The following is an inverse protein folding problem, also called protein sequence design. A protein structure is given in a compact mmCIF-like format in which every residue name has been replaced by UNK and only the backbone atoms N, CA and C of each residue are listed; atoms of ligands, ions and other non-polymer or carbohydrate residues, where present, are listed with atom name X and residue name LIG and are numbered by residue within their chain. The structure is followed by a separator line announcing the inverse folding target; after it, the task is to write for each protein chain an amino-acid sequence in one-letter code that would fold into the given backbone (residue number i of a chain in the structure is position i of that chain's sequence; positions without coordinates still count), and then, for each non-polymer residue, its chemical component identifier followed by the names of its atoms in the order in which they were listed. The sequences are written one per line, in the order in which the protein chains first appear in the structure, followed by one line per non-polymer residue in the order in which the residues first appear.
data_IF_868988385864
#
_entry.id   IF_868988385864
#
_cell.length_a   1.000
_cell.length_b   1.000
_cell.length_c   1.000
_cell.angle_alpha   90.00
_cell.angle_beta   90.00
_cell.angle_gamma   90.00
#
_symmetry.space_group_name_H-M   'P 1'
#
loop_
_entity.id
_entity.type
_entity.pdbx_description
1 polymer ?
#
# COMPACT_ATOMS: atom_id res chain seq x y z
N UNK A 1 6.28 -0.53 22.79
CA UNK A 1 4.91 -1.40 21.74
C UNK A 1 4.67 -0.38 21.30
N UNK A 2 4.26 -0.06 19.96
CA UNK A 2 3.04 0.75 19.22
C UNK A 2 1.96 0.36 19.98
N UNK A 3 1.63 1.69 20.52
CA UNK A 3 0.73 1.23 21.26
C UNK A 3 -0.81 1.85 20.02
N UNK A 4 -1.81 1.11 19.80
CA UNK A 4 -2.66 1.76 19.03
C UNK A 4 -3.53 2.30 19.48
N UNK A 5 -4.16 3.56 19.01
CA UNK A 5 -4.43 4.69 19.46
C UNK A 5 -6.16 4.34 19.98
N UNK A 6 -6.59 4.74 20.84
CA UNK A 6 -7.81 4.34 21.58
C UNK A 6 -9.14 4.42 20.59
N UNK A 7 -9.10 5.28 19.74
CA UNK A 7 -10.41 5.61 18.57
C UNK A 7 -9.11 4.62 16.99
N UNK A 8 -8.79 3.59 17.16
CA UNK A 8 -7.90 3.37 16.05
C UNK A 8 -9.19 3.02 15.14
N UNK A 9 -10.26 2.07 15.31
CA UNK A 9 -11.58 1.42 14.28
C UNK A 9 -11.72 3.07 13.70
N UNK A 10 -12.05 3.67 14.18
CA UNK A 10 -13.24 5.14 13.64
C UNK A 10 -11.98 5.82 12.78
N UNK A 11 -10.77 5.88 13.40
CA UNK A 11 -9.59 6.52 11.97
C UNK A 11 -9.59 5.50 10.94
N UNK A 12 -9.55 4.06 11.04
CA UNK A 12 -9.58 3.24 10.14
C UNK A 12 -10.40 3.65 8.93
N UNK A 13 -11.97 3.49 9.40
CA UNK A 13 -13.44 3.74 8.93
C UNK A 13 -13.01 4.89 8.01
N UNK A 14 -12.65 5.84 8.95
CA UNK A 14 -12.81 7.11 7.81
C UNK A 14 -11.49 7.05 6.91
N UNK A 15 -10.52 6.90 6.73
CA UNK A 15 -9.57 6.46 6.26
C UNK A 15 -10.33 6.04 4.62
N UNK A 16 -10.94 4.75 5.13
CA UNK A 16 -11.55 4.13 3.38
C UNK A 16 -13.14 5.44 3.12
N UNK A 17 -13.65 5.61 3.82
CA UNK A 17 -14.42 6.84 3.71
C UNK A 17 -14.21 7.89 3.00
N UNK A 18 -12.85 8.16 3.03
CA UNK A 18 -12.19 9.24 2.69
C UNK A 18 -11.65 9.05 1.22
N UNK A 19 -11.34 8.02 1.20
CA UNK A 19 -10.32 7.20 0.11
C UNK A 19 -11.65 7.01 -1.12
N UNK A 20 -12.95 6.51 -0.70
CA UNK A 20 -14.02 6.50 -1.53
C UNK A 20 -14.84 7.53 -2.05
N UNK A 21 -14.99 8.61 -0.92
CA UNK A 21 -14.95 10.01 -1.46
C UNK A 21 -14.54 10.36 -2.41
N UNK A 22 -13.02 10.55 -2.58
CA UNK A 22 -12.24 10.57 -3.10
C UNK A 22 -11.85 9.88 -4.43
N UNK A 23 -12.95 9.59 -4.80
CA UNK A 23 -12.48 8.09 -6.04
C UNK A 23 -11.30 7.20 -6.30
N UNK A 24 -10.38 7.26 -5.07
CA UNK A 24 -8.79 6.34 -5.04
C UNK A 24 -9.61 4.87 -5.22
N UNK A 25 -10.62 4.45 -4.11
CA UNK A 25 -10.80 3.05 -4.48
C UNK A 25 -12.89 3.09 -4.75
N UNK A 26 -13.14 2.02 -4.90
CA UNK A 26 -14.70 2.07 -5.37
C UNK A 26 -15.52 0.49 -4.52
N UNK A 27 -16.45 0.57 -4.43
CA UNK A 27 -16.89 -0.96 -4.11
C UNK A 27 -17.03 -1.96 -5.39
N UNK A 28 -17.22 -3.02 -4.62
CA UNK A 28 -17.21 -3.84 -5.95
C UNK A 28 -18.35 -4.87 -6.22
N UNK A 29 -18.58 -4.13 -7.77
CA UNK A 29 -20.37 -4.51 -8.10
C UNK A 29 -20.66 -6.39 -7.69
N UNK A 30 -22.16 -6.01 -6.89
CA UNK A 30 -22.60 -7.63 -6.27
C UNK A 30 -22.39 -8.46 -7.06
N UNK A 31 -22.44 -8.45 -8.60
CA UNK A 31 -22.31 -9.38 -9.72
C UNK A 31 -20.88 -9.98 -9.64
N UNK A 32 -19.74 -9.17 -9.46
CA UNK A 32 -18.66 -9.53 -8.91
C UNK A 32 -18.05 -10.14 -7.95
N UNK A 33 -18.71 -10.19 -6.97
CA UNK A 33 -18.49 -10.75 -5.46
C UNK A 33 -18.28 -11.87 -5.43
N UNK A 34 -19.21 -12.49 -6.17
CA UNK A 34 -19.20 -14.41 -6.12
C UNK A 34 -18.56 -15.02 -6.90
N UNK A 35 -17.28 -14.42 -7.50
CA UNK A 35 -16.84 -14.97 -8.56
C UNK A 35 -15.66 -15.53 -8.00
N UNK A 36 -15.44 -16.32 -7.37
CA UNK A 36 -14.26 -17.38 -6.48
C UNK A 36 -13.13 -17.15 -7.18
N UNK A 37 -12.82 -16.90 -8.61
CA UNK A 37 -11.47 -16.42 -9.14
C UNK A 37 -11.06 -15.05 -9.63
N UNK A 38 -12.21 -14.56 -9.16
CA UNK A 38 -11.80 -12.96 -9.56
C UNK A 38 -11.40 -12.26 -8.26
N UNK A 39 -11.81 -12.22 -7.17
CA UNK A 39 -11.20 -11.52 -6.05
C UNK A 39 -10.10 -12.02 -4.98
N UNK A 40 -8.96 -10.93 -5.35
CA UNK A 40 -7.61 -11.07 -5.17
C UNK A 40 -7.56 -10.07 -3.39
N UNK A 41 -7.62 -10.23 -1.92
CA UNK A 41 -7.53 -9.83 -1.01
C UNK A 41 -6.14 -9.47 -0.74
N UNK A 42 -5.84 -8.58 -0.19
CA UNK A 42 -4.39 -7.90 -0.09
C UNK A 42 -4.14 -7.91 1.68
N UNK A 43 -3.42 -8.00 2.18
CA UNK A 43 -3.36 -7.88 3.55
C UNK A 43 -2.98 -6.53 4.09
N UNK A 44 -3.79 -6.07 5.36
CA UNK A 44 -3.24 -4.38 5.19
C UNK A 44 -3.12 -4.80 7.03
N UNK A 45 -2.44 -3.30 7.34
CA UNK A 45 -2.25 -3.04 8.69
C UNK A 45 -2.20 -2.10 8.67
N UNK A 46 -2.97 -0.88 10.27
CA UNK A 46 -2.92 0.05 10.56
C UNK A 46 -1.48 0.36 11.06
N UNK A 47 -0.70 1.95 10.69
CA UNK A 47 0.08 2.22 11.51
C UNK A 47 -0.06 3.87 11.78
N UNK A 48 -0.07 3.27 13.24
CA UNK A 48 -0.34 4.85 13.66
C UNK A 48 1.20 5.95 13.70
N UNK A 49 1.04 6.92 13.41
CA UNK A 49 2.06 8.06 13.26
C UNK A 49 1.76 9.03 14.61
N UNK A 50 2.44 8.59 15.52
CA UNK A 50 2.41 9.65 16.84
C UNK A 50 3.05 11.17 16.58
N UNK A 51 4.13 11.07 15.73
CA UNK A 51 4.60 12.38 15.42
C UNK A 51 3.64 13.33 15.08
N UNK A 52 3.07 12.71 14.12
CA UNK A 52 2.35 13.07 12.67
C UNK A 52 0.48 13.47 13.22
N UNK A 53 0.15 12.52 14.72
CA UNK A 53 -0.93 12.21 14.68
C UNK A 53 -1.84 11.43 13.67
N UNK A 54 -1.11 10.53 12.93
CA UNK A 54 -2.01 10.60 11.73
C UNK A 54 -2.28 8.55 11.21
N UNK A 55 -2.98 8.39 11.39
CA UNK A 55 -3.17 6.73 10.52
C UNK A 55 -2.61 6.63 9.05
N UNK A 56 -1.96 5.27 8.81
CA UNK A 56 -1.72 5.33 7.83
C UNK A 56 -1.82 3.51 7.55
N UNK A 57 -2.66 3.13 6.42
CA UNK A 57 -3.09 1.93 6.32
C UNK A 57 -1.58 1.24 5.22
N UNK A 58 -1.24 0.28 5.42
CA UNK A 58 -0.36 -0.73 4.66
C UNK A 58 -0.65 -1.82 4.17
N UNK A 59 -0.46 -1.76 2.95
CA UNK A 59 -0.87 -3.03 2.29
C UNK A 59 0.41 -3.71 1.90
N UNK A 60 0.54 -5.22 2.06
CA UNK A 60 1.54 -5.33 1.94
C UNK A 60 1.18 -6.88 0.87
N UNK A 61 1.70 -6.28 0.00
CA UNK A 61 1.79 -6.59 -1.72
C UNK A 61 2.51 -7.90 -1.82
N UNK A 62 3.74 -8.34 -0.39
CA UNK A 62 4.69 -9.59 -0.90
C UNK A 62 3.75 -10.28 -0.06
N UNK A 63 2.95 -10.26 0.33
CA UNK A 63 1.68 -11.48 0.64
C UNK A 63 2.02 -12.63 0.03
N UNK A 64 2.15 -14.01 0.07
CA UNK A 64 1.68 -14.65 -0.59
C UNK A 64 1.15 -15.97 -0.84
N UNK A 65 0.56 -17.35 -0.77
CA UNK A 65 -0.30 -17.63 -0.40
C UNK A 65 1.12 -19.14 -1.05
N UNK A 66 1.54 -20.03 -0.30
CA UNK A 66 2.94 -21.02 -0.63
C UNK A 66 2.36 -21.80 -1.93
N UNK A 67 3.33 -22.00 -2.32
CA UNK A 67 3.45 -21.99 -4.19
C UNK A 67 2.69 -20.88 -5.40
N UNK A 68 2.09 -19.47 -4.65
CA UNK A 68 1.78 -18.87 -5.32
C UNK A 68 2.13 -17.34 -5.40
N UNK A 69 2.63 -16.70 -6.71
CA UNK A 69 3.48 -15.24 -6.73
C UNK A 69 2.35 -14.45 -5.99
N UNK A 70 3.31 -13.84 -5.39
CA UNK A 70 2.68 -12.11 -4.73
C UNK A 70 1.92 -10.92 -5.63
N UNK A 71 1.36 -10.29 -5.21
CA UNK A 71 1.02 -9.14 -5.90
C UNK A 71 2.23 -8.70 -7.01
N UNK A 72 3.62 -8.35 -6.12
CA UNK A 72 4.88 -7.57 -6.40
C UNK A 72 5.03 -8.45 -7.84
N UNK A 73 4.89 -10.25 -7.71
CA UNK A 73 5.68 -10.42 -8.54
C UNK A 73 5.14 -10.84 -9.77
N UNK A 74 3.45 -10.71 -9.63
CA UNK A 74 2.60 -10.54 -10.90
C UNK A 74 2.60 -8.93 -11.74
N UNK A 75 2.99 -8.11 -10.68
CA UNK A 75 3.26 -7.17 -11.42
C UNK A 75 4.54 -6.49 -12.51
N UNK A 76 3.57 -5.77 -13.83
CA UNK A 76 5.06 -5.47 -14.58
C UNK A 76 5.54 -4.26 -14.54
N UNK A 77 7.13 -4.17 -13.62
CA UNK A 77 8.04 -3.38 -13.28
C UNK A 77 7.83 -2.41 -14.38
N UNK A 78 8.09 -2.18 -15.72
CA UNK A 78 8.30 -1.17 -16.32
C UNK A 78 10.12 -1.20 -16.14
N UNK A 79 10.43 -0.34 -17.34
CA UNK A 79 11.40 0.01 -17.43
C UNK A 79 12.03 0.91 -15.98
N UNK A 80 13.19 0.80 -15.84
CA UNK A 80 13.92 1.82 -14.45
C UNK A 80 14.01 3.36 -14.88
N UNK A 81 13.44 4.03 -14.62
CA UNK A 81 13.96 5.65 -15.06
C UNK A 81 14.78 6.32 -14.05
N UNK A 82 14.70 5.88 -13.01
CA UNK A 82 15.91 6.65 -11.88
C UNK A 82 17.22 6.30 -11.99
N UNK A 83 17.64 7.54 -12.83
CA UNK A 83 19.60 7.10 -13.09
C UNK A 83 19.59 6.65 -11.14
N UNK A 84 20.56 5.04 -11.65
CA UNK A 84 21.74 5.28 -10.66
C UNK A 84 22.03 5.93 -9.79
N UNK A 85 21.34 5.35 -8.32
CA UNK A 85 21.79 6.32 -7.28
C UNK A 85 23.35 6.36 -6.46
N UNK A 86 24.32 5.39 -7.63
CA UNK A 86 26.04 5.67 -7.30
C UNK A 86 26.40 6.74 -8.10
N UNK A 87 25.55 6.75 -9.41
CA UNK A 87 25.76 7.77 -10.42
C UNK A 87 25.66 8.46 -9.67
N UNK A 88 24.30 9.24 -9.34
CA UNK A 88 23.71 10.66 -8.79
C UNK A 88 25.09 11.36 -7.51
N UNK A 89 25.15 9.95 -6.43
CA UNK A 89 26.53 10.38 -5.38
C UNK A 89 27.93 10.62 -5.78
N UNK A 90 28.13 10.01 -7.29
CA UNK A 90 29.41 10.63 -8.07
C UNK A 90 29.40 12.04 -8.46
N UNK A 91 28.27 12.34 -9.20
CA UNK A 91 28.00 14.04 -9.37
C UNK A 91 27.84 14.85 -8.26
N UNK A 92 27.83 14.77 -7.23
CA UNK A 92 27.36 15.04 -5.99
C UNK A 92 28.68 15.06 -5.38
N UNK A 93 29.21 15.02 -5.72
CA UNK A 93 30.85 14.28 -4.55
C UNK A 93 31.91 15.42 -5.78
N UNK A 94 31.54 15.47 -6.97
CA UNK A 94 32.56 15.84 -8.56
C UNK A 94 32.08 17.28 -8.22
N UNK A 95 31.10 17.96 -8.07
CA UNK A 95 30.50 19.20 -7.96
C UNK A 95 31.34 19.76 -6.70
N UNK A 96 32.00 20.75 -7.52
CA UNK A 96 32.31 21.82 -6.81
C UNK A 96 31.59 23.08 -6.74
#
# INVERSE_FOLDING_TARGET
SIEDPPNLLEMYDKTFTDQLNEKIIEEIPEAEQETENLCHFIPHQAVYRQDKKKLRIVFDCSAHIKGHPSLNDTLYRGPVLLPKVAAVLLRWRQAK
#
